data_IF_427578113840
#
_entry.id   IF_427578113840
#
_cell.length_a   1.000
_cell.length_b   1.000
_cell.length_c   1.000
_cell.angle_alpha   90.00
_cell.angle_beta   90.00
_cell.angle_gamma   90.00
#
_symmetry.space_group_name_H-M   'P 1'
#
loop_
_entity.id
_entity.type
_entity.pdbx_description
1 polymer ?
#
# COMPACT_ATOMS: atom_id res chain seq x y z
N UNK A 1 -9.95 -6.01 25.86
CA UNK A 1 -9.49 -6.75 24.95
C UNK A 1 -9.79 -6.60 23.56
N UNK A 2 -8.68 -6.19 22.92
CA UNK A 2 -8.98 -5.85 21.20
C UNK A 2 -9.68 -7.49 20.78
N UNK A 3 -10.80 -6.85 20.27
CA UNK A 3 -11.53 -8.08 19.29
C UNK A 3 -10.20 -9.10 18.31
N UNK A 4 -10.85 -10.29 18.47
CA UNK A 4 -10.03 -11.10 17.58
C UNK A 4 -10.12 -10.36 15.68
N UNK A 5 -11.05 -9.92 15.64
CA UNK A 5 -11.01 -10.22 14.08
C UNK A 5 -10.53 -8.60 14.19
N UNK A 6 -9.86 -7.30 14.95
CA UNK A 6 -9.28 -6.26 14.68
C UNK A 6 -7.56 -7.12 15.03
N UNK A 7 -7.05 -7.49 16.00
CA UNK A 7 -6.09 -8.14 16.18
C UNK A 7 -5.40 -8.83 14.46
N UNK A 8 -6.68 -9.55 13.71
CA UNK A 8 -6.48 -9.97 12.51
C UNK A 8 -6.50 -9.02 11.11
N UNK A 9 -7.16 -8.42 11.61
CA UNK A 9 -6.95 -6.74 10.59
C UNK A 9 -5.95 -6.22 10.04
N UNK A 10 -5.13 -5.68 11.71
CA UNK A 10 -3.89 -5.46 11.79
C UNK A 10 -2.84 -5.81 11.02
N UNK A 11 -2.74 -6.83 11.44
CA UNK A 11 -1.79 -8.02 10.98
C UNK A 11 -1.72 -8.15 9.67
N UNK A 12 -3.08 -8.32 8.84
CA UNK A 12 -3.52 -8.25 7.45
C UNK A 12 -2.84 -6.74 6.77
N UNK A 13 -2.97 -5.71 7.65
CA UNK A 13 -2.88 -4.36 6.84
C UNK A 13 -1.14 -4.08 7.01
N UNK A 14 -0.49 -4.83 7.83
CA UNK A 14 0.82 -4.72 8.24
C UNK A 14 1.57 -5.87 7.23
N UNK A 15 1.46 -6.92 7.09
CA UNK A 15 1.45 -7.63 5.50
C UNK A 15 1.41 -7.00 4.11
N UNK A 16 0.20 -6.66 4.18
CA UNK A 16 -0.28 -5.93 2.69
C UNK A 16 1.00 -4.47 2.73
N UNK A 17 1.16 -3.87 3.85
CA UNK A 17 2.48 -2.63 3.63
C UNK A 17 3.67 -2.78 3.34
N UNK A 18 4.09 -4.26 3.99
CA UNK A 18 4.99 -4.83 4.20
C UNK A 18 5.64 -5.43 2.62
N UNK A 19 4.57 -5.88 1.88
CA UNK A 19 4.90 -6.52 0.68
C UNK A 19 4.86 -5.43 0.17
N UNK A 20 4.06 -4.05 0.22
CA UNK A 20 4.11 -2.80 -0.67
C UNK A 20 5.34 -2.29 -1.22
N UNK A 21 5.60 -2.51 0.48
CA UNK A 21 7.35 -1.69 0.26
C UNK A 21 8.94 -2.80 -0.22
N UNK A 22 8.24 -4.02 -0.29
CA UNK A 22 9.36 -4.90 -0.95
C UNK A 22 9.20 -4.62 -2.74
N UNK A 23 7.90 -5.03 -2.90
CA UNK A 23 7.90 -4.34 -4.43
C UNK A 23 8.42 -2.83 -4.90
N UNK A 24 8.26 -1.81 -4.25
CA UNK A 24 8.34 -0.46 -4.48
C UNK A 24 9.54 -0.09 -4.30
N UNK A 25 10.54 -0.98 -3.52
CA UNK A 25 12.06 -1.46 -3.51
C UNK A 25 12.63 -1.73 -4.86
N UNK A 26 11.74 -2.27 -5.69
CA UNK A 26 12.51 -3.22 -7.09
C UNK A 26 13.18 -4.85 -6.09
N UNK A 27 13.37 -4.93 -4.62
CA UNK A 27 13.80 -5.89 -4.33
C UNK A 27 13.42 -7.03 -4.57
N UNK A 28 11.78 -7.14 -5.62
CA UNK A 28 11.62 -8.72 -5.78
C UNK A 28 11.80 -8.54 -7.33
N UNK A 29 12.79 -7.25 -7.97
CA UNK A 29 12.67 -7.43 -9.94
C UNK A 29 11.73 -6.85 -10.20
N UNK A 30 12.02 -6.16 -11.40
CA UNK A 30 11.44 -4.83 -12.24
C UNK A 30 10.22 -5.26 -12.55
N UNK A 31 9.79 -7.01 -12.69
CA UNK A 31 8.31 -6.89 -13.43
C UNK A 31 7.35 -6.75 -12.59
N UNK A 32 7.48 -6.66 -11.03
CA UNK A 32 6.53 -6.20 -10.21
C UNK A 32 6.37 -5.05 -10.07
N UNK A 33 7.54 -4.31 -9.94
CA UNK A 33 7.25 -2.78 -9.79
C UNK A 33 6.74 -2.27 -11.43
N UNK A 34 7.09 -2.61 -12.40
CA UNK A 34 6.12 -2.64 -13.58
C UNK A 34 4.74 -2.83 -13.85
N UNK A 35 4.72 -4.04 -12.93
CA UNK A 35 2.82 -4.34 -13.12
C UNK A 35 2.28 -3.41 -12.23
N UNK A 36 2.72 -2.99 -11.48
CA UNK A 36 2.01 -1.40 -10.52
C UNK A 36 2.31 -0.17 -11.01
N UNK A 37 3.12 0.32 -12.11
CA UNK A 37 3.57 2.19 -12.60
C UNK A 37 3.51 1.63 -13.84
N UNK A 38 3.22 0.92 -14.55
CA UNK A 38 2.82 0.60 -15.94
C UNK A 38 1.66 0.78 -16.45
N UNK A 39 1.32 1.44 -17.32
CA UNK A 39 0.41 1.92 -18.15
C UNK A 39 -0.19 0.92 -19.15
N UNK A 40 -0.98 0.26 -19.48
CA UNK A 40 -1.60 -0.47 -20.16
C UNK A 40 -2.16 0.75 -21.89
N UNK A 41 -1.65 0.37 -22.45
CA UNK A 41 -2.17 0.99 -23.88
C UNK A 41 -3.94 0.78 -23.79
N UNK A 42 -4.51 1.88 -24.30
CA UNK A 42 -6.18 1.94 -24.18
C UNK A 42 -6.09 2.36 -23.16
N UNK A 43 -8.09 3.17 -23.23
CA UNK A 43 -8.91 3.52 -22.59
C UNK A 43 -9.54 2.56 -21.23
N UNK A 44 -9.30 3.36 -20.32
CA UNK A 44 -9.53 1.87 -19.38
C UNK A 44 -11.20 2.97 -19.16
N UNK A 45 -12.17 1.92 -19.23
CA UNK A 45 -13.50 1.83 -18.94
C UNK A 45 -13.88 2.95 -17.56
N UNK A 46 -13.70 4.12 -16.92
CA UNK A 46 -13.54 5.07 -16.15
C UNK A 46 -14.81 4.29 -15.28
N UNK A 47 -15.73 3.77 -15.01
CA UNK A 47 -16.84 3.55 -14.13
C UNK A 47 -16.56 3.80 -12.67
N UNK A 48 -17.43 3.97 -11.71
CA UNK A 48 -17.26 4.29 -10.79
C UNK A 48 -15.81 3.23 -10.17
N UNK A 49 -14.67 3.98 -10.06
CA UNK A 49 -13.20 3.35 -8.77
C UNK A 49 -13.64 2.48 -8.03
N UNK A 50 -13.49 1.26 -8.37
CA UNK A 50 -13.83 0.33 -7.06
C UNK A 50 -12.21 0.63 -5.96
N UNK A 51 -12.06 0.67 -4.97
CA UNK A 51 -11.75 0.66 -4.13
C UNK A 51 -10.19 -0.32 -4.75
N UNK A 52 -8.79 -0.35 -4.69
CA UNK A 52 -8.10 -1.19 -4.93
C UNK A 52 -7.08 -1.12 -3.97
N UNK A 53 -5.88 -2.17 -4.18
CA UNK A 53 -4.64 -2.71 -3.20
C UNK A 53 -4.15 -1.16 -3.00
N UNK A 54 -3.74 -0.22 -4.15
CA UNK A 54 -3.04 0.96 -3.71
C UNK A 54 -3.63 1.83 -3.38
N UNK A 55 -5.34 2.07 -3.23
CA UNK A 55 -6.06 2.70 -2.27
C UNK A 55 -5.58 2.35 -0.83
N UNK A 56 -6.01 1.09 -0.33
CA UNK A 56 -5.33 0.52 0.86
C UNK A 56 -3.97 1.11 1.39
N UNK A 57 -3.28 0.82 0.74
CA UNK A 57 -2.25 1.18 0.77
C UNK A 57 -1.40 2.73 1.52
N UNK A 58 -1.90 3.41 0.43
CA UNK A 58 -1.82 5.46 0.79
C UNK A 58 -2.79 5.30 1.90
N UNK A 59 -3.87 4.33 2.29
CA UNK A 59 -4.65 5.05 3.03
C UNK A 59 -3.99 4.77 4.50
N UNK A 60 -3.70 3.57 4.38
CA UNK A 60 -3.04 3.03 5.92
C UNK A 60 -1.96 3.51 5.91
N UNK A 61 -0.67 3.57 4.98
CA UNK A 61 0.31 4.45 5.07
C UNK A 61 0.61 6.16 5.39
N UNK A 62 -0.49 6.50 5.45
CA UNK A 62 -0.97 8.29 5.50
C UNK A 62 -0.45 9.46 4.66
N UNK A 63 -0.36 8.48 2.97
CA UNK A 63 0.24 8.97 2.36
C UNK A 63 -0.52 9.38 1.50
N UNK A 64 -0.48 11.03 0.80
CA UNK A 64 -0.93 11.86 0.13
C UNK A 64 -1.31 11.58 -1.35
N UNK A 65 -0.47 10.48 -1.87
CA UNK A 65 0.05 10.11 -3.16
C UNK A 65 1.13 9.11 -3.28
N UNK A 66 0.58 8.53 -4.72
CA UNK A 66 1.57 7.53 -4.93
C UNK A 66 3.20 7.80 -4.98
N UNK A 67 3.42 8.80 -5.15
CA UNK A 67 5.03 9.24 -5.36
C UNK A 67 5.66 9.28 -3.83
N UNK A 68 4.34 9.60 -2.99
CA UNK A 68 4.56 10.08 -1.29
C UNK A 68 5.08 8.85 -0.86
N UNK A 69 3.90 7.75 -1.11
CA UNK A 69 4.23 6.32 -0.84
C UNK A 69 5.02 5.53 -1.48
N UNK A 70 6.26 5.82 -2.60
CA UNK A 70 6.97 5.14 -3.40
C UNK A 70 8.20 5.65 -2.60
N UNK A 71 8.37 7.01 -2.12
CA UNK A 71 9.29 7.87 -1.63
C UNK A 71 9.47 7.60 0.10
N UNK A 72 8.92 7.12 0.66
CA UNK A 72 8.57 6.27 1.60
C UNK A 72 9.05 4.65 1.96
N UNK A 73 8.74 4.03 0.91
CA UNK A 73 8.71 3.07 0.33
C UNK A 73 10.11 2.53 0.56
N UNK A 74 11.42 3.27 -0.58
CA UNK A 74 12.46 3.15 -0.84
C UNK A 74 13.10 3.15 -0.10
N UNK A 75 12.98 4.52 1.62
CA UNK A 75 13.71 4.35 2.32
C UNK A 75 13.23 3.38 3.58
N UNK A 76 14.17 2.81 4.27
CA UNK A 76 13.92 0.93 4.92
C UNK A 76 13.34 1.85 6.50
N UNK A 77 14.11 2.89 6.81
CA UNK A 77 13.14 2.97 8.31
C UNK A 77 11.63 3.82 7.93
N UNK A 78 11.85 4.64 6.67
CA UNK A 78 10.49 5.07 6.49
C UNK A 78 9.46 3.88 6.52
N UNK A 79 9.70 3.01 5.86
CA UNK A 79 9.06 1.68 4.87
C UNK A 79 8.34 0.86 6.42
N UNK A 80 9.37 0.97 7.32
CA UNK A 80 8.94 0.28 8.80
C UNK A 80 8.01 1.17 9.40
N UNK A 81 8.56 2.25 9.61
CA UNK A 81 7.49 3.10 10.07
C UNK A 81 6.23 3.18 9.86
N UNK A 82 5.95 3.50 8.53
CA UNK A 82 4.52 2.75 7.98
C UNK A 82 3.96 1.98 8.32
N UNK A 83 4.61 0.60 8.53
CA UNK A 83 4.03 -0.53 9.01
C UNK A 83 3.76 -0.74 10.51
N UNK A 84 4.65 -0.22 11.25
CA UNK A 84 4.80 0.32 12.94
C UNK A 84 3.41 1.18 13.02
N UNK A 85 3.33 2.36 12.15
CA UNK A 85 2.04 3.40 12.85
C UNK A 85 0.78 2.70 11.41
N UNK A 86 0.43 1.90 11.11
CA UNK A 86 -0.28 1.39 10.38
C UNK A 86 -1.56 2.09 10.96
N UNK A 87 -2.59 2.94 9.80
CA UNK A 87 -3.81 3.72 10.51
C UNK A 87 -4.89 2.71 10.41
N UNK A 88 -5.39 2.60 11.29
CA UNK A 88 -6.69 1.47 11.85
C UNK A 88 -7.84 1.97 11.76
N UNK A 89 -7.88 3.08 11.67
CA UNK A 89 -9.25 4.29 11.27
C UNK A 89 -9.41 3.98 9.88
N UNK A 90 -10.93 3.16 9.70
CA UNK A 90 -11.64 3.42 8.63
C UNK A 90 -12.51 4.56 8.67
N UNK A 91 -11.76 5.62 7.89
CA UNK A 91 -12.64 6.77 7.66
C UNK A 91 -14.01 6.34 7.34
N UNK A 92 -15.09 6.43 7.77
CA UNK A 92 -16.67 6.21 7.90
C UNK A 92 -17.21 6.90 6.76
#
# INVERSE_FOLDING_TARGET
>A
MADVGERLLQQLMKRKLRYAGHIMRSSSGPLLQLSLEGKIEGKRVQERPRRNWMDDVKEWSGSKSYGDTKRKAEKRKESRDMVANVRTEIGT
#
